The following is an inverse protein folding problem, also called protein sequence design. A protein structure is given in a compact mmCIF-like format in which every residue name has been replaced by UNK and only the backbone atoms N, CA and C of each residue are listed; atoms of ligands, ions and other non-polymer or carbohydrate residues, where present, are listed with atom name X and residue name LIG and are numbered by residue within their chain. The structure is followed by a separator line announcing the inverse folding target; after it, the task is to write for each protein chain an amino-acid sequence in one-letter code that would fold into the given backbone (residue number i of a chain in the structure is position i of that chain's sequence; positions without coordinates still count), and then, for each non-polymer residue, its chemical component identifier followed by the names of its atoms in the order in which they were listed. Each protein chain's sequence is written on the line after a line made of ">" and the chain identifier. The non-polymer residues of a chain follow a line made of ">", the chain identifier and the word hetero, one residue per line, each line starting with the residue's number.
data_IF_912082561256
#
_entry.id   IF_912082561256
#
_cell.length_a   1.000
_cell.length_b   1.000
_cell.length_c   1.000
_cell.angle_alpha   90.00
_cell.angle_beta   90.00
_cell.angle_gamma   90.00
#
_symmetry.space_group_name_H-M   'P 1'
#
loop_
_entity.id
_entity.type
_entity.pdbx_description
1 polymer ?
#
# COMPACT_ATOMS: atom_id res chain seq x y z
N UNK A 1 -27.18 33.09 9.44
CA UNK A 1 -25.40 33.29 9.51
C UNK A 1 -24.68 32.39 9.88
N UNK A 2 -25.36 31.61 11.02
CA UNK A 2 -25.01 30.46 11.78
C UNK A 2 -24.27 29.14 11.14
N UNK A 3 -25.21 28.77 10.09
CA UNK A 3 -24.96 27.18 9.56
C UNK A 3 -23.49 27.54 8.57
N UNK A 4 -22.92 28.72 8.17
CA UNK A 4 -22.02 28.60 7.38
C UNK A 4 -20.58 28.63 7.53
N UNK A 5 -20.88 28.62 9.46
CA UNK A 5 -19.35 28.95 9.79
C UNK A 5 -18.99 27.43 11.00
N UNK A 6 -20.03 26.51 10.69
CA UNK A 6 -19.89 25.22 11.65
C UNK A 6 -19.41 24.13 10.11
N UNK A 7 -19.91 24.65 9.08
CA UNK A 7 -19.47 23.73 8.04
C UNK A 7 -18.28 24.16 7.72
N UNK A 8 -17.85 25.25 7.53
CA UNK A 8 -16.28 25.72 7.44
C UNK A 8 -15.48 24.82 8.80
N UNK A 9 -15.51 24.61 9.54
CA UNK A 9 -14.99 24.24 10.75
C UNK A 9 -14.88 22.76 10.41
N UNK A 10 -16.03 21.74 9.92
CA UNK A 10 -16.36 20.57 10.01
C UNK A 10 -15.26 20.05 8.64
N UNK A 11 -14.62 21.42 7.74
CA UNK A 11 -13.91 21.00 6.40
C UNK A 11 -12.43 21.00 6.89
N UNK A 12 -12.25 21.38 8.37
CA UNK A 12 -10.48 21.63 8.66
C UNK A 12 -9.85 20.16 9.66
N UNK A 13 -10.79 19.24 9.96
CA UNK A 13 -11.00 17.69 10.32
C UNK A 13 -10.06 17.04 9.51
N UNK A 14 -10.65 17.10 7.97
CA UNK A 14 -10.02 16.13 7.02
C UNK A 14 -8.47 16.47 5.94
N UNK A 15 -8.27 18.13 6.77
CA UNK A 15 -7.39 18.45 5.51
C UNK A 15 -5.75 18.53 6.67
N UNK A 16 -5.99 18.20 7.16
CA UNK A 16 -4.79 17.82 8.30
C UNK A 16 -4.05 16.66 8.60
N UNK A 17 -4.42 15.32 8.05
CA UNK A 17 -3.25 14.18 7.94
C UNK A 17 -2.02 14.16 7.43
N UNK A 18 -1.58 15.04 6.89
CA UNK A 18 0.14 15.49 5.40
C UNK A 18 0.81 16.71 5.87
N UNK A 19 0.59 17.12 7.15
CA UNK A 19 1.61 17.85 7.44
C UNK A 19 2.09 17.83 8.58
N UNK A 20 3.69 17.29 7.98
CA UNK A 20 4.75 16.60 8.61
C UNK A 20 5.41 15.20 8.74
N UNK A 21 4.67 14.35 7.73
CA UNK A 21 4.65 13.00 7.69
C UNK A 21 6.26 13.21 6.14
N UNK A 22 7.07 12.48 6.62
CA UNK A 22 8.47 12.72 5.85
C UNK A 22 7.99 11.54 5.30
N UNK A 23 8.74 11.53 4.00
CA UNK A 23 8.34 10.02 3.10
C UNK A 23 9.73 9.40 3.54
N UNK A 24 8.97 8.03 3.01
CA UNK A 24 9.36 6.69 3.58
C UNK A 24 10.86 6.64 3.07
N UNK A 25 12.00 6.30 3.81
CA UNK A 25 13.50 6.17 3.23
C UNK A 25 13.82 4.88 2.32
N UNK A 26 14.32 5.14 1.53
CA UNK A 26 14.47 4.53 0.20
C UNK A 26 14.64 2.52 0.43
N UNK A 27 15.12 2.41 1.65
CA UNK A 27 15.37 1.49 1.89
C UNK A 27 14.08 0.73 2.74
N UNK A 28 13.06 1.27 3.13
CA UNK A 28 12.32 1.03 3.81
C UNK A 28 11.13 0.40 2.38
N UNK A 29 10.72 1.38 1.43
CA UNK A 29 10.54 1.64 0.21
C UNK A 29 10.60 0.25 -0.65
N UNK A 30 12.21 0.01 -0.92
CA UNK A 30 12.68 -1.38 -1.16
C UNK A 30 11.93 -2.27 -0.75
N UNK A 31 12.11 -2.79 0.36
CA UNK A 31 11.89 -3.39 1.43
C UNK A 31 10.68 -3.95 0.89
N UNK A 32 9.60 -2.93 0.77
CA UNK A 32 8.10 -3.44 1.11
C UNK A 32 7.85 -3.67 -0.89
N UNK A 33 8.85 -3.24 -1.66
CA UNK A 33 8.60 -3.81 -3.25
C UNK A 33 9.03 -4.90 -3.53
N UNK A 34 10.05 -5.62 -2.57
CA UNK A 34 10.22 -6.94 -2.66
C UNK A 34 9.28 -7.77 -1.68
N UNK A 35 8.64 -7.15 -1.03
CA UNK A 35 7.50 -8.50 0.01
C UNK A 35 6.41 -7.88 -1.23
N UNK A 36 6.01 -6.76 -1.76
CA UNK A 36 5.05 -6.72 -2.60
C UNK A 36 4.90 -7.48 -3.98
N UNK A 37 6.41 -7.93 -4.63
CA UNK A 37 6.51 -8.43 -5.18
C UNK A 37 6.36 -10.28 -4.94
N UNK A 38 7.01 -10.80 -3.67
CA UNK A 38 6.69 -11.82 -3.33
C UNK A 38 5.04 -12.24 -2.80
N UNK A 39 4.66 -11.24 -2.75
CA UNK A 39 3.25 -11.10 -2.59
C UNK A 39 2.40 -11.39 -3.91
N UNK A 40 2.27 -10.62 -4.66
CA UNK A 40 1.71 -10.94 -5.86
C UNK A 40 2.25 -12.27 -6.74
N UNK A 41 3.57 -12.68 -6.88
CA UNK A 41 3.51 -14.19 -7.01
C UNK A 41 2.95 -15.25 -6.02
N UNK A 42 3.10 -14.84 -4.97
CA UNK A 42 2.58 -16.28 -3.79
C UNK A 42 0.48 -15.88 -3.97
N UNK A 43 0.24 -14.68 -4.68
CA UNK A 43 -1.76 -14.81 -4.78
C UNK A 43 -1.89 -15.14 -6.43
N UNK A 44 -0.32 -15.27 -6.94
CA UNK A 44 -0.68 -15.55 -8.29
C UNK A 44 -1.59 -14.78 -9.15
N UNK A 45 -1.26 -13.59 -8.75
CA UNK A 45 -1.72 -12.41 -9.90
C UNK A 45 -0.39 -12.19 -10.76
N UNK A 46 0.48 -12.06 -10.56
CA UNK A 46 2.01 -11.84 -11.95
C UNK A 46 1.41 -13.30 -12.74
N UNK A 47 1.88 -13.26 -13.76
CA UNK A 47 2.37 -13.99 -14.62
C UNK A 47 3.82 -13.99 -14.92
N UNK A 48 4.16 -14.73 -15.35
CA UNK A 48 5.81 -14.87 -14.69
C UNK A 48 6.51 -14.42 -16.12
N UNK A 49 6.08 -14.21 -17.10
CA UNK A 49 6.45 -13.46 -18.26
C UNK A 49 6.16 -12.33 -18.47
N UNK A 50 5.36 -11.69 -17.78
CA UNK A 50 5.03 -9.87 -17.63
C UNK A 50 5.45 -9.27 -15.79
N UNK A 51 5.66 -9.89 -15.54
CA UNK A 51 6.47 -9.44 -13.75
C UNK A 51 7.21 -8.24 -13.95
N UNK A 52 7.93 -8.79 -14.29
CA UNK A 52 8.90 -6.91 -14.81
C UNK A 52 8.22 -6.08 -15.12
N UNK A 53 7.72 -5.90 -16.21
CA UNK A 53 6.93 -4.85 -16.46
C UNK A 53 5.25 -4.14 -15.46
N UNK A 54 4.75 -5.37 -14.60
CA UNK A 54 3.63 -4.85 -13.55
C UNK A 54 4.82 -4.15 -12.40
N UNK A 55 5.70 -4.95 -12.22
CA UNK A 55 6.67 -4.65 -10.92
C UNK A 55 7.15 -2.92 -11.23
N UNK A 56 7.76 -2.59 -12.24
CA UNK A 56 8.31 -1.57 -13.09
C UNK A 56 7.09 -0.04 -12.88
N UNK A 57 5.53 -0.48 -13.15
CA UNK A 57 4.95 0.48 -12.84
C UNK A 57 4.20 0.88 -11.71
N UNK A 58 4.45 -0.28 -10.68
CA UNK A 58 3.94 -0.60 -9.02
C UNK A 58 5.08 0.35 -8.90
N UNK A 59 6.39 0.12 -8.75
CA UNK A 59 7.51 1.20 -8.42
C UNK A 59 7.42 2.50 -9.43
N UNK A 60 7.11 2.97 -9.70
CA UNK A 60 6.95 4.57 -10.71
C UNK A 60 5.23 5.10 -9.59
N UNK A 61 4.57 4.03 -9.66
CA UNK A 61 3.13 4.73 -8.93
C UNK A 61 3.81 5.22 -7.49
N UNK A 62 4.12 4.19 -6.71
CA UNK A 62 4.50 4.70 -5.40
C UNK A 62 5.26 5.32 -5.04
N UNK A 63 6.46 5.42 -5.82
CA UNK A 63 7.68 6.85 -6.15
C UNK A 63 7.08 7.98 -6.07
N UNK A 64 5.62 7.51 -7.11
CA UNK A 64 4.67 9.22 -7.16
C UNK A 64 4.61 9.91 -5.94
N UNK A 65 3.68 8.86 -5.10
CA UNK A 65 2.76 8.62 -4.23
C UNK A 65 3.18 9.15 -3.23
N UNK A 66 4.38 9.03 -3.21
CA UNK A 66 5.27 9.08 -1.97
C UNK A 66 4.58 8.73 -0.04
N UNK A 67 4.67 7.34 -0.12
CA UNK A 67 4.13 6.72 1.13
C UNK A 67 4.76 7.10 1.78
N UNK A 68 4.23 7.55 3.30
CA UNK A 68 5.07 7.82 4.50
C UNK A 68 5.46 6.18 5.38
N UNK A 69 6.34 6.14 6.24
CA UNK A 69 6.92 4.87 6.46
C UNK A 69 5.47 3.83 7.37
N UNK A 70 4.29 4.79 7.86
CA UNK A 70 3.22 3.84 7.68
C UNK A 70 1.88 3.42 7.31
N UNK A 71 2.00 3.99 6.33
CA UNK A 71 1.19 3.68 4.86
C UNK A 71 1.83 2.57 4.49
N UNK A 72 3.39 2.61 4.19
CA UNK A 72 3.84 0.88 3.54
C UNK A 72 3.58 -0.05 4.62
N UNK A 73 3.25 0.19 6.14
CA UNK A 73 3.31 -1.06 7.13
C UNK A 73 2.01 -1.53 7.06
N UNK A 74 1.01 -0.27 6.87
CA UNK A 74 -0.44 -0.82 6.93
C UNK A 74 -0.77 -1.34 5.15
N UNK A 75 -0.02 -0.84 4.54
CA UNK A 75 -0.18 -2.29 2.54
C UNK A 75 0.80 -3.53 3.32
N UNK A 76 1.54 -3.73 3.67
CA UNK A 76 2.27 -4.74 3.99
C UNK A 76 1.25 -5.85 4.77
N UNK A 77 0.83 -5.27 5.86
CA UNK A 77 -0.39 -5.72 6.35
C UNK A 77 -1.47 -6.17 6.39
N UNK A 78 -1.89 -5.13 4.97
CA UNK A 78 -3.11 -5.76 3.69
C UNK A 78 -2.99 -7.36 2.82
N UNK A 79 -1.38 -6.60 2.41
CA UNK A 79 -0.97 -8.03 1.90
C UNK A 79 -0.67 -9.33 2.49
N UNK A 80 0.03 -9.21 3.75
CA UNK A 80 0.26 -10.50 4.51
C UNK A 80 -1.25 -11.35 4.44
N UNK A 81 -2.20 -10.42 5.07
CA UNK A 81 -3.67 -11.14 4.83
C UNK A 81 -4.11 -11.71 4.15
N UNK A 82 -3.96 -11.06 2.62
CA UNK A 82 -4.37 -11.31 1.42
C UNK A 82 -3.40 -13.04 1.39
N UNK A 83 -2.05 -12.92 1.46
CA UNK A 83 -1.50 -14.09 1.09
C UNK A 83 -1.51 -15.37 2.42
N UNK A 84 -1.79 -15.01 3.48
CA UNK A 84 -2.49 -15.86 4.46
C UNK A 84 -3.49 -16.38 4.16
N UNK A 85 -4.64 -15.94 3.35
CA UNK A 85 -6.20 -16.60 3.47
C UNK A 85 -5.56 -17.03 1.93
N UNK A 86 -4.82 -17.10 0.80
CA UNK A 86 -4.53 -18.49 0.07
C UNK A 86 -3.68 -19.57 0.34
N UNK A 87 -2.82 -19.34 1.46
CA UNK A 87 -2.19 -20.59 1.62
C UNK A 87 -3.07 -21.13 2.71
N UNK A 88 -4.15 -20.95 3.34
CA UNK A 88 -5.06 -21.59 4.06
C UNK A 88 -6.31 -22.55 2.89
N UNK A 89 -6.56 -22.25 2.24
CA UNK A 89 -7.24 -22.46 0.87
C UNK A 89 -6.34 -23.73 0.17
N UNK A 90 -5.16 -23.08 -0.11
CA UNK A 90 -3.68 -24.37 -0.52
C UNK A 90 -4.00 -25.83 0.30
N UNK A 91 -3.86 -25.29 1.59
CA UNK A 91 -3.96 -26.53 2.48
C UNK A 91 -4.81 -27.81 2.72
N UNK A 92 -5.66 -26.92 2.43
CA UNK A 92 -7.13 -28.24 2.28
C UNK A 92 -7.77 -28.88 1.34
N UNK A 93 -6.81 -28.84 0.53
CA UNK A 93 -7.01 -29.69 -0.89
C UNK A 93 -5.74 -31.15 -1.02
N UNK A 94 -6.16 -31.67 -0.03
CA UNK A 94 -4.63 -33.02 0.02
C UNK A 94 -5.11 -34.22 1.08
#
# INVERSE_FOLDING_TARGET
>A
MIAYEVLVASGQHAVNTNRGRLPATAEKFDGFMQHLEQALDDIGFSDPRKSDKLVRRLRRMFLRAQPDPDELNLLRGILSAAQGRKSMRRGSRE
#
